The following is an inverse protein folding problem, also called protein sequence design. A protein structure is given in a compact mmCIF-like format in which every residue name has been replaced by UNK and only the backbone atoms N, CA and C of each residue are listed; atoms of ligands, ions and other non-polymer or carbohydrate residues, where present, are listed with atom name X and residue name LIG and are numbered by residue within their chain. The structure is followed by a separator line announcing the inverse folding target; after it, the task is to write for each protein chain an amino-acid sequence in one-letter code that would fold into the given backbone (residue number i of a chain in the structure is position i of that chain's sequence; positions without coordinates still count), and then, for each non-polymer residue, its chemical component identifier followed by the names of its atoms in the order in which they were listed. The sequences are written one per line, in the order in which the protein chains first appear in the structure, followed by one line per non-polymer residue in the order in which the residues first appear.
data_IF_239017007502
#
_entry.id   IF_239017007502
#
_cell.length_a   1.000
_cell.length_b   1.000
_cell.length_c   1.000
_cell.angle_alpha   90.00
_cell.angle_beta   90.00
_cell.angle_gamma   90.00
#
_symmetry.space_group_name_H-M   'P 1'
#
loop_
_entity.id
_entity.type
_entity.pdbx_description
1 polymer ?
#
# COMPACT_ATOMS: atom_id res chain seq x y z
N UNK A 1 -45.64 -2.85 17.77
CA UNK A 1 -44.54 -1.71 17.78
C UNK A 1 -43.26 -2.12 18.54
N UNK A 2 -42.23 -2.19 18.25
CA UNK A 2 -41.41 -0.74 17.23
C UNK A 2 -40.55 -1.84 16.85
N UNK A 3 -40.30 -1.91 14.99
CA UNK A 3 -39.29 -2.43 14.07
C UNK A 3 -38.03 -1.10 14.22
N UNK A 4 -37.01 -1.42 14.80
CA UNK A 4 -35.73 -0.53 15.16
C UNK A 4 -35.13 -1.27 13.55
N UNK A 5 -35.69 0.08 12.48
CA UNK A 5 -34.64 -0.04 11.46
C UNK A 5 -33.20 -0.20 11.65
N UNK A 6 -32.54 -0.90 11.49
CA UNK A 6 -31.01 -0.95 11.52
C UNK A 6 -30.63 0.02 10.26
N UNK A 7 -30.25 1.14 10.91
CA UNK A 7 -29.55 2.26 9.75
C UNK A 7 -28.43 1.56 8.61
N UNK A 8 -29.46 1.71 7.38
CA UNK A 8 -28.29 0.97 6.16
C UNK A 8 -26.98 1.59 6.27
N UNK A 9 -25.87 0.48 6.81
CA UNK A 9 -24.46 1.03 6.90
C UNK A 9 -23.89 0.97 5.69
N UNK A 10 -23.80 1.46 4.90
CA UNK A 10 -22.63 1.71 3.76
C UNK A 10 -23.54 0.95 2.52
N UNK A 11 -24.25 1.92 1.98
CA UNK A 11 -24.80 1.77 0.41
C UNK A 11 -23.73 2.06 -0.61
N UNK A 12 -22.94 2.90 0.05
CA UNK A 12 -21.83 3.33 -1.20
C UNK A 12 -20.15 2.79 -0.66
N UNK A 13 -19.82 1.58 -0.09
CA UNK A 13 -18.59 0.47 -0.40
C UNK A 13 -19.47 -0.27 -0.74
N UNK A 14 -18.28 -0.66 -1.87
CA UNK A 14 -19.05 -1.90 -2.45
C UNK A 14 -17.79 -3.07 -1.70
N UNK A 15 -18.95 -3.94 -1.55
CA UNK A 15 -18.73 -5.08 -0.61
C UNK A 15 -17.65 -5.81 -1.42
N UNK A 16 -16.75 -5.83 -1.22
CA UNK A 16 -15.39 -6.29 -2.20
C UNK A 16 -15.30 -8.25 -1.84
N UNK A 17 -15.53 -8.68 -0.99
CA UNK A 17 -15.30 -9.81 -0.55
C UNK A 17 -16.23 -10.50 -0.17
N UNK A 18 -16.73 -10.77 -1.47
CA UNK A 18 -17.67 -11.74 -1.00
C UNK A 18 -17.27 -13.44 -0.44
N UNK A 19 -17.20 -13.86 0.63
CA UNK A 19 -16.63 -15.19 1.16
C UNK A 19 -17.21 -15.89 0.77
N UNK A 20 -16.09 -17.45 0.15
CA UNK A 20 -16.83 -18.09 -0.83
C UNK A 20 -16.92 -18.16 -2.36
N UNK A 21 -17.01 -16.87 -2.86
CA UNK A 21 -17.56 -16.82 -3.95
C UNK A 21 -16.12 -16.32 -5.00
N UNK A 22 -15.20 -15.69 -4.15
CA UNK A 22 -14.39 -15.16 -5.00
C UNK A 22 -12.79 -15.61 -4.42
N UNK A 23 -12.95 -16.65 -3.29
CA UNK A 23 -11.39 -16.91 -2.97
C UNK A 23 -11.42 -18.70 -2.74
N UNK A 24 -11.18 -18.91 -3.99
CA UNK A 24 -10.77 -20.88 -4.32
C UNK A 24 -9.37 -21.06 -3.65
N UNK A 25 -9.07 -22.35 -3.45
CA UNK A 25 -8.22 -22.62 -2.84
C UNK A 25 -7.46 -22.91 -4.34
N UNK A 26 -5.93 -22.50 -4.82
CA UNK A 26 -5.58 -22.74 -6.06
C UNK A 26 -4.12 -23.04 -5.23
N UNK A 27 -3.71 -24.09 -6.20
CA UNK A 27 -2.14 -23.91 -6.33
C UNK A 27 -1.45 -23.36 -6.49
N UNK A 28 -0.49 -22.42 -6.12
CA UNK A 28 0.91 -21.57 -6.22
C UNK A 28 1.80 -21.67 -7.15
N UNK A 29 1.76 -23.36 -7.75
CA UNK A 29 2.76 -23.30 -9.33
C UNK A 29 2.09 -23.05 -10.27
N UNK A 30 0.59 -23.09 -10.29
CA UNK A 30 -0.26 -22.96 -11.49
C UNK A 30 -0.85 -21.47 -11.71
N UNK A 31 -0.65 -20.62 -10.53
CA UNK A 31 -0.80 -19.46 -11.01
C UNK A 31 0.48 -18.51 -11.36
N UNK A 32 1.34 -19.20 -10.89
CA UNK A 32 2.90 -19.20 -11.37
C UNK A 32 3.04 -19.20 -13.26
N UNK A 33 2.53 -20.25 -13.54
CA UNK A 33 2.60 -20.90 -14.93
C UNK A 33 1.48 -19.94 -15.44
N UNK A 34 0.57 -20.08 -15.18
CA UNK A 34 -0.46 -19.11 -15.83
C UNK A 34 0.04 -17.67 -16.17
N UNK A 35 1.18 -16.99 -15.01
CA UNK A 35 1.14 -15.45 -14.67
C UNK A 35 2.31 -15.31 -16.16
N UNK A 36 3.40 -16.90 -16.22
CA UNK A 36 4.40 -16.62 -16.92
C UNK A 36 4.13 -16.67 -18.08
N UNK A 37 2.65 -17.38 -18.35
CA UNK A 37 2.14 -17.53 -20.07
C UNK A 37 1.96 -15.99 -20.61
N UNK A 38 1.11 -15.40 -19.38
CA UNK A 38 0.61 -14.23 -20.22
C UNK A 38 1.66 -12.88 -20.24
N UNK A 39 2.52 -13.04 -19.14
CA UNK A 39 3.88 -12.01 -18.94
C UNK A 39 4.45 -12.34 -19.94
N UNK A 40 5.27 -11.69 -20.42
CA UNK A 40 6.59 -11.33 -21.20
C UNK A 40 7.36 -11.20 -19.88
N UNK A 41 8.98 -11.56 -20.00
CA UNK A 41 10.09 -10.47 -19.59
C UNK A 41 9.99 -9.65 -19.40
N UNK A 42 9.69 -8.49 -19.58
CA UNK A 42 10.18 -6.82 -19.91
C UNK A 42 8.81 -6.55 -18.69
N UNK A 43 7.27 -7.59 -18.58
CA UNK A 43 6.32 -6.61 -18.31
C UNK A 43 6.35 -6.93 -16.12
N UNK A 44 7.50 -7.69 -16.05
CA UNK A 44 7.74 -8.25 -14.73
C UNK A 44 9.87 -8.03 -14.29
N UNK A 45 10.09 -7.84 -14.97
CA UNK A 45 11.35 -7.52 -14.76
C UNK A 45 11.97 -6.26 -15.70
N UNK A 46 12.59 -5.73 -14.81
CA UNK A 46 13.19 -3.85 -15.02
C UNK A 46 14.74 -4.44 -15.65
N UNK A 47 14.62 -4.09 -17.29
CA UNK A 47 15.94 -3.81 -17.49
C UNK A 47 16.36 -2.56 -17.96
N UNK A 48 17.55 -2.09 -17.71
CA UNK A 48 17.82 -0.84 -18.31
C UNK A 48 18.05 -1.10 -19.88
N UNK A 49 17.34 -0.30 -20.29
CA UNK A 49 17.83 0.46 -21.91
C UNK A 49 18.29 1.51 -21.67
N UNK A 50 19.12 2.17 -23.45
CA UNK A 50 19.61 3.42 -23.77
C UNK A 50 17.93 3.91 -24.12
N UNK A 51 18.19 5.48 -23.49
CA UNK A 51 16.45 6.07 -23.78
C UNK A 51 15.96 6.54 -25.27
N UNK A 52 17.11 6.30 -26.35
CA UNK A 52 16.93 5.89 -27.47
C UNK A 52 15.50 4.86 -28.49
N UNK A 53 16.48 3.88 -27.26
CA UNK A 53 15.62 2.56 -27.88
C UNK A 53 14.64 2.44 -26.86
N UNK A 54 14.31 3.11 -26.06
CA UNK A 54 12.65 2.83 -25.33
C UNK A 54 11.89 3.72 -25.93
N UNK A 55 12.11 5.10 -26.55
CA UNK A 55 11.73 5.70 -27.69
C UNK A 55 11.26 5.53 -28.52
N UNK A 56 11.77 4.81 -29.25
CA UNK A 56 11.76 4.01 -30.97
C UNK A 56 10.62 2.99 -30.41
N UNK A 57 10.94 2.13 -29.23
CA UNK A 57 10.19 1.07 -29.23
C UNK A 57 8.42 1.46 -28.77
N UNK A 58 8.42 2.60 -27.50
CA UNK A 58 7.08 3.58 -27.43
C UNK A 58 6.64 3.84 -28.63
N UNK A 59 7.17 4.88 -29.27
CA UNK A 59 6.81 5.14 -30.76
C UNK A 59 5.99 4.79 -31.55
N UNK A 60 6.70 3.32 -31.76
CA UNK A 60 6.23 1.92 -32.79
C UNK A 60 4.77 1.58 -31.61
N UNK A 61 4.87 1.40 -30.43
CA UNK A 61 3.61 0.70 -30.21
C UNK A 61 2.33 1.57 -29.89
N UNK A 62 3.01 2.88 -29.82
CA UNK A 62 1.42 4.15 -29.20
C UNK A 62 1.42 4.89 -30.81
N UNK A 63 2.04 4.11 -31.55
CA UNK A 63 2.19 4.44 -33.25
C UNK A 63 1.67 6.00 -33.60
N UNK A 64 2.96 6.41 -32.71
CA UNK A 64 3.43 8.19 -33.19
C UNK A 64 4.45 8.61 -33.89
N UNK A 65 4.70 9.30 -34.31
CA UNK A 65 5.73 9.69 -34.94
C UNK A 65 6.61 10.32 -34.13
N UNK A 66 7.66 10.14 -34.68
CA UNK A 66 8.93 10.40 -33.81
C UNK A 66 9.27 11.64 -32.96
N UNK A 67 9.24 12.55 -34.44
CA UNK A 67 8.56 14.06 -34.00
C UNK A 67 7.65 14.17 -33.42
N UNK A 68 6.33 13.76 -33.12
CA UNK A 68 5.53 13.87 -32.33
C UNK A 68 6.17 13.32 -30.59
N UNK A 69 6.66 12.37 -30.60
CA UNK A 69 7.09 12.01 -29.28
C UNK A 69 8.27 13.03 -28.54
N UNK A 70 8.86 13.80 -29.66
CA UNK A 70 9.79 14.70 -29.14
C UNK A 70 9.05 15.81 -28.63
N UNK A 71 8.17 16.22 -29.31
CA UNK A 71 7.11 17.43 -29.04
C UNK A 71 6.80 17.24 -27.59
N UNK A 72 6.24 15.47 -27.28
CA UNK A 72 5.55 14.88 -26.22
C UNK A 72 6.31 15.43 -24.90
N UNK A 73 7.33 14.87 -25.15
CA UNK A 73 8.38 14.91 -24.07
C UNK A 73 8.97 16.24 -23.83
N UNK A 74 9.31 17.15 -24.62
CA UNK A 74 9.22 18.42 -24.23
C UNK A 74 8.30 19.23 -23.93
N UNK A 75 6.65 18.77 -23.85
CA UNK A 75 5.62 19.66 -22.88
C UNK A 75 5.30 18.65 -21.91
N UNK A 76 5.75 17.45 -21.68
CA UNK A 76 5.67 16.86 -20.45
C UNK A 76 7.05 16.78 -19.92
N UNK A 77 7.92 17.33 -20.26
CA UNK A 77 8.96 17.17 -19.80
C UNK A 77 8.54 17.64 -17.69
N UNK A 78 9.69 17.59 -16.93
CA UNK A 78 9.40 17.85 -15.52
C UNK A 78 9.49 19.22 -15.38
N UNK A 79 10.68 20.36 -16.19
CA UNK A 79 10.22 21.68 -15.98
C UNK A 79 9.06 22.34 -16.84
N UNK A 80 8.40 21.66 -17.51
CA UNK A 80 6.97 22.08 -18.37
C UNK A 80 5.94 21.83 -17.76
N UNK A 81 5.61 20.77 -17.27
CA UNK A 81 4.95 20.44 -16.32
C UNK A 81 4.91 20.53 -14.59
N UNK A 82 5.93 22.10 -14.10
CA UNK A 82 6.08 22.58 -12.76
C UNK A 82 5.05 23.34 -13.03
N UNK A 83 3.97 23.32 -12.11
CA UNK A 83 3.10 24.20 -11.72
C UNK A 83 3.92 25.59 -10.64
N UNK A 84 5.14 25.37 -10.50
CA UNK A 84 6.16 26.35 -9.20
C UNK A 84 7.06 27.20 -10.27
N UNK A 85 7.56 28.18 -9.71
CA UNK A 85 8.69 28.85 -10.66
C UNK A 85 9.99 28.14 -10.34
N UNK A 86 10.38 28.53 -11.40
CA UNK A 86 11.44 27.92 -11.72
C UNK A 86 12.46 27.73 -10.61
N UNK A 87 12.89 29.27 -9.71
CA UNK A 87 14.23 29.64 -8.74
C UNK A 87 13.28 28.75 -6.92
N UNK A 88 12.25 28.26 -7.35
CA UNK A 88 11.59 27.47 -5.78
C UNK A 88 12.08 26.30 -5.79
N UNK A 89 12.26 25.67 -4.49
CA UNK A 89 12.87 24.51 -4.49
C UNK A 89 11.70 23.74 -4.62
N UNK A 90 11.71 22.62 -4.98
CA UNK A 90 10.65 21.67 -5.48
C UNK A 90 10.97 21.07 -3.97
N UNK A 91 10.13 20.87 -2.76
CA UNK A 91 9.80 19.88 -1.89
C UNK A 91 8.16 19.53 -1.74
N UNK A 92 9.74 18.10 -2.03
CA UNK A 92 8.32 17.06 -2.52
C UNK A 92 7.63 16.80 -0.85
N UNK A 93 7.32 17.34 0.20
CA UNK A 93 7.50 17.05 1.79
C UNK A 93 6.21 17.69 1.75
N UNK A 94 6.04 18.74 1.13
CA UNK A 94 4.56 19.30 1.41
C UNK A 94 3.35 19.87 0.70
N UNK A 95 2.72 19.23 1.35
CA UNK A 95 1.03 18.99 0.98
C UNK A 95 0.38 20.30 1.11
N UNK A 96 0.08 20.70 0.02
CA UNK A 96 -1.05 22.23 0.01
C UNK A 96 -1.58 21.66 1.21
N UNK A 97 -2.42 22.89 1.64
CA UNK A 97 -2.83 23.21 2.97
C UNK A 97 -4.72 22.83 2.67
N UNK A 98 -5.07 22.95 0.70
CA UNK A 98 -6.40 22.51 0.75
C UNK A 98 -6.26 21.42 -0.19
N UNK A 99 -5.81 20.17 -0.74
CA UNK A 99 -5.67 19.55 -1.27
C UNK A 99 -7.15 18.82 -1.72
N UNK A 100 -6.91 18.98 -3.12
CA UNK A 100 -8.40 18.14 -4.41
C UNK A 100 -8.19 16.82 -4.58
N UNK A 101 -6.96 16.33 -4.74
CA UNK A 101 -6.82 15.41 -5.21
C UNK A 101 -6.47 14.05 -4.28
N UNK A 102 -7.27 12.92 -4.59
CA UNK A 102 -7.85 11.75 -3.19
C UNK A 102 -6.02 11.38 -2.57
N UNK A 103 -5.01 11.30 -3.56
CA UNK A 103 -3.74 10.84 -2.89
C UNK A 103 -3.27 11.87 -2.16
N UNK A 104 -3.32 13.33 -2.31
CA UNK A 104 -2.64 14.49 -1.66
C UNK A 104 -3.57 14.63 -0.29
N UNK A 105 -4.80 14.61 -0.45
CA UNK A 105 -5.54 14.07 0.98
C UNK A 105 -5.37 13.39 1.60
N UNK A 106 -4.99 12.14 1.58
CA UNK A 106 -4.62 10.91 2.22
C UNK A 106 -3.18 11.02 2.44
N UNK A 107 -2.13 11.90 2.22
CA UNK A 107 -1.05 12.08 2.61
C UNK A 107 -0.93 13.40 3.81
N UNK A 108 -1.97 14.34 2.98
CA UNK A 108 -2.06 15.15 4.55
C UNK A 108 -2.89 14.81 5.44
N UNK A 109 -3.62 13.98 5.76
CA UNK A 109 -4.26 12.97 6.40
C UNK A 109 -3.20 12.20 7.49
N UNK A 110 -2.03 11.56 6.43
CA UNK A 110 -1.45 10.90 7.18
C UNK A 110 -0.11 12.00 7.86
N UNK A 111 0.09 12.94 7.28
CA UNK A 111 0.99 14.18 8.02
C UNK A 111 1.01 14.57 9.08
N UNK A 112 -0.50 15.18 9.20
CA UNK A 112 -1.41 15.95 9.94
C UNK A 112 -1.59 14.45 11.57
N UNK A 113 -1.73 13.47 11.06
CA UNK A 113 -1.80 12.26 11.76
C UNK A 113 -0.46 12.07 12.66
N UNK A 114 0.88 11.98 11.94
CA UNK A 114 1.98 11.94 12.30
C UNK A 114 2.48 13.30 13.05
N UNK A 115 1.66 13.96 13.34
CA UNK A 115 2.33 15.54 13.85
C UNK A 115 1.70 15.39 15.17
N UNK A 116 0.03 14.54 15.17
CA UNK A 116 -0.66 14.28 16.54
C UNK A 116 -0.02 13.25 16.93
N UNK A 117 1.08 12.47 16.90
CA UNK A 117 1.47 11.62 17.17
C UNK A 117 2.38 11.79 18.37
N UNK A 118 2.42 11.86 19.76
CA UNK A 118 3.46 11.78 20.82
C UNK A 118 3.99 10.46 21.01
N UNK A 119 4.93 9.98 19.93
CA UNK A 119 5.84 9.15 20.01
C UNK A 119 6.88 9.43 21.26
N UNK A 120 5.98 9.10 22.40
CA UNK A 120 6.76 8.63 23.91
C UNK A 120 7.48 7.38 23.11
N UNK A 121 9.49 7.78 23.82
CA UNK A 121 10.19 6.96 23.00
C UNK A 121 9.89 6.16 24.40
N UNK A 122 9.41 5.15 25.08
CA UNK A 122 8.81 4.33 25.66
C UNK A 122 10.71 4.23 25.93
N UNK A 123 11.04 3.93 27.42
CA UNK A 123 12.12 3.69 27.52
C UNK A 123 12.60 2.39 26.91
N UNK A 124 13.77 1.89 26.44
CA UNK A 124 13.61 0.06 26.22
C UNK A 124 13.35 -0.78 26.85
N UNK A 125 13.72 -0.13 28.31
CA UNK A 125 13.47 -1.14 29.78
C UNK A 125 11.90 -0.90 29.80
N UNK A 126 10.89 0.27 29.73
CA UNK A 126 9.90 0.32 29.51
C UNK A 126 8.81 -0.45 28.47
N UNK A 127 9.67 -0.17 27.82
CA UNK A 127 8.89 -1.38 27.03
C UNK A 127 9.23 -2.77 26.80
N UNK A 128 10.27 -3.30 27.18
CA UNK A 128 10.43 -4.69 27.58
C UNK A 128 9.75 -5.22 28.51
N UNK A 129 9.23 -3.73 29.85
CA UNK A 129 7.95 -4.38 31.42
C UNK A 129 6.93 -4.47 30.32
N UNK A 130 6.68 -3.40 29.61
CA UNK A 130 5.27 -3.51 28.83
C UNK A 130 5.15 -5.12 27.92
N UNK A 131 6.37 -5.32 27.30
CA UNK A 131 6.08 -6.87 26.47
C UNK A 131 5.94 -8.40 27.97
N UNK A 132 6.65 -7.80 29.05
CA UNK A 132 6.38 -9.21 29.89
C UNK A 132 4.84 -8.97 30.21
N UNK A 133 4.25 -7.51 30.40
CA UNK A 133 3.06 -7.50 30.76
C UNK A 133 2.14 -7.26 30.16
N UNK A 134 2.47 -7.68 28.77
CA UNK A 134 1.51 -7.87 27.39
C UNK A 134 0.99 -9.25 27.42
N UNK A 135 -0.35 -9.97 27.78
CA UNK A 135 -0.64 -11.18 28.13
C UNK A 135 -0.79 -11.42 26.64
N UNK A 136 0.25 -11.99 25.99
CA UNK A 136 0.08 -12.94 24.76
C UNK A 136 -1.41 -13.77 24.57
N UNK A 137 -1.99 -13.59 23.97
CA UNK A 137 -3.29 -14.16 23.76
C UNK A 137 -2.70 -15.35 22.72
N UNK A 138 -1.71 -16.40 23.26
CA UNK A 138 -2.01 -17.84 22.69
C UNK A 138 -2.95 -18.70 22.91
N UNK A 139 -3.01 -19.38 21.71
CA UNK A 139 -4.30 -20.73 21.73
C UNK A 139 -3.58 -21.10 22.99
N UNK A 140 -4.30 -22.23 23.86
CA UNK A 140 -4.25 -22.44 24.82
C UNK A 140 -3.92 -24.19 25.13
N UNK A 141 -2.94 -25.00 25.26
CA UNK A 141 -2.36 -26.20 25.25
C UNK A 141 -3.85 -27.29 25.61
N UNK A 142 -4.66 -26.64 26.40
CA UNK A 142 -5.69 -27.20 27.54
C UNK A 142 -6.45 -27.71 26.06
N UNK A 143 -7.00 -26.64 25.05
CA UNK A 143 -7.79 -27.32 24.76
C UNK A 143 -7.09 -27.95 22.93
N UNK A 144 -8.01 -29.74 22.90
CA UNK A 144 -7.52 -30.55 22.06
C UNK A 144 -7.15 -29.61 20.68
N UNK A 145 -7.97 -28.78 20.12
CA UNK A 145 -8.12 -28.40 18.68
C UNK A 145 -6.84 -27.19 18.81
N UNK A 146 -6.06 -26.85 19.68
CA UNK A 146 -5.07 -26.15 19.76
C UNK A 146 -3.43 -27.28 19.90
N UNK A 147 -4.09 -28.06 19.77
CA UNK A 147 -2.68 -29.13 20.21
C UNK A 147 -2.09 -28.70 18.50
N UNK A 148 -0.72 -28.61 18.85
CA UNK A 148 0.01 -28.74 17.47
C UNK A 148 1.01 -29.93 17.33
N UNK A 149 0.41 -30.49 15.83
CA UNK A 149 1.23 -31.90 16.25
C UNK A 149 2.68 -31.88 15.71
N UNK A 150 4.16 -32.85 16.06
CA UNK A 150 4.90 -33.20 15.98
C UNK A 150 6.01 -32.32 14.68
N UNK A 151 6.48 -31.76 14.44
CA UNK A 151 7.46 -31.21 13.47
C UNK A 151 6.20 -30.03 12.59
N UNK A 152 5.62 -29.18 13.59
CA UNK A 152 4.64 -28.26 13.36
C UNK A 152 5.13 -26.89 14.07
N UNK A 153 5.46 -25.54 13.71
CA UNK A 153 5.83 -24.64 14.49
C UNK A 153 4.90 -23.56 14.51
N UNK A 154 4.68 -22.76 16.24
CA UNK A 154 3.55 -22.01 16.20
C UNK A 154 4.36 -20.68 16.05
N UNK A 155 4.07 -19.77 14.71
CA UNK A 155 5.02 -18.63 15.08
C UNK A 155 3.93 -17.33 15.17
N UNK A 156 4.18 -16.75 16.50
CA UNK A 156 3.03 -15.56 16.90
C UNK A 156 3.92 -14.55 16.80
N UNK A 157 3.19 -13.53 16.21
CA UNK A 157 3.45 -12.29 15.73
C UNK A 157 3.17 -11.07 16.49
N UNK A 158 3.69 -10.48 17.68
CA UNK A 158 3.39 -9.47 18.41
C UNK A 158 3.23 -8.38 17.42
N UNK A 159 2.09 -7.33 16.75
CA UNK A 159 3.03 -5.88 16.64
C UNK A 159 2.64 -5.01 17.12
N UNK A 160 3.42 -4.58 18.16
CA UNK A 160 3.18 -3.09 18.54
C UNK A 160 3.27 -2.22 18.08
N UNK A 161 2.33 -0.78 18.12
CA UNK A 161 2.48 0.12 17.33
C UNK A 161 2.52 1.43 18.54
N UNK A 162 3.22 1.79 18.98
CA UNK A 162 3.89 2.33 20.71
C UNK A 162 2.96 3.96 20.20
N UNK A 163 2.06 4.34 19.79
CA UNK A 163 1.22 5.91 19.62
C UNK A 163 0.78 5.89 20.77
N UNK A 164 0.93 6.78 21.74
CA UNK A 164 -0.10 7.28 22.81
C UNK A 164 -1.14 8.36 21.75
N UNK A 165 -2.27 8.18 21.38
CA UNK A 165 -3.20 9.29 21.11
C UNK A 165 -3.77 10.36 22.17
N UNK A 166 -3.90 11.52 21.88
CA UNK A 166 -4.45 12.81 22.62
C UNK A 166 -6.36 12.13 22.33
N UNK A 167 -7.37 12.13 23.77
CA UNK A 167 -8.84 12.36 23.79
C UNK A 167 -8.85 13.49 23.36
#
# INVERSE_FOLDING_TARGET
MAAGNGLNVNENIPVFEYKDINTKPFHVGSFRNAWLEKLKPIDYSYKEKYEETEDADFAKEMGIAPETLDVLKAICSVDTLRCQAEEEPLDTNVVPPDPTLQTLIQRKKKQDYKGTLRIDKISRVDHYQDELESLAVGKRPEDPVDLVPEGKIILSVNVLYPAIFEI
#
